data_IF_580620819615
#
_entry.id   IF_580620819615
#
_cell.length_a   1.000
_cell.length_b   1.000
_cell.length_c   1.000
_cell.angle_alpha   90.00
_cell.angle_beta   90.00
_cell.angle_gamma   90.00
#
_symmetry.space_group_name_H-M   'P 1'
#
loop_
_entity.id
_entity.type
_entity.pdbx_description
1 polymer ?
#
# COMPACT_ATOMS: atom_id res chain seq x y z
N UNK A 1 -40.08 18.05 -8.87
CA UNK A 1 -40.10 17.52 -8.19
C UNK A 1 -39.56 16.74 -7.25
N UNK A 2 -39.46 16.43 -5.98
CA UNK A 2 -38.60 15.83 -4.92
C UNK A 2 -37.70 14.85 -5.71
N UNK A 3 -38.33 13.77 -6.18
CA UNK A 3 -37.95 12.88 -6.77
C UNK A 3 -37.53 13.45 -8.22
N UNK A 4 -37.65 14.25 -8.57
CA UNK A 4 -36.42 14.85 -10.34
C UNK A 4 -35.74 15.38 -9.48
N UNK A 5 -35.49 15.96 -8.33
CA UNK A 5 -34.28 16.56 -7.52
C UNK A 5 -33.27 15.51 -7.35
N UNK A 6 -33.66 14.96 -6.64
CA UNK A 6 -32.97 13.51 -6.16
C UNK A 6 -32.57 12.59 -7.32
N UNK A 7 -32.85 12.48 -8.27
CA UNK A 7 -32.38 12.05 -9.32
C UNK A 7 -31.24 12.28 -9.75
N UNK A 8 -31.46 13.83 -10.20
CA UNK A 8 -30.33 14.59 -10.86
C UNK A 8 -29.41 14.60 -9.77
N UNK A 9 -29.41 14.83 -8.52
CA UNK A 9 -28.13 15.00 -7.81
C UNK A 9 -26.97 13.49 -7.00
N UNK A 10 -28.19 12.43 -7.90
CA UNK A 10 -28.02 10.66 -8.12
C UNK A 10 -26.92 10.58 -9.31
N UNK A 11 -27.19 11.62 -10.36
CA UNK A 11 -26.42 11.26 -11.98
C UNK A 11 -25.48 12.39 -11.76
N UNK A 12 -25.27 13.14 -10.75
CA UNK A 12 -24.26 14.07 -10.63
C UNK A 12 -22.91 13.60 -9.82
N UNK A 13 -23.41 12.59 -8.57
CA UNK A 13 -22.33 12.06 -8.18
C UNK A 13 -21.51 10.65 -8.28
N UNK A 14 -22.59 10.32 -9.76
CA UNK A 14 -21.98 8.92 -10.81
C UNK A 14 -21.14 9.89 -11.30
N UNK A 15 -21.75 11.18 -12.02
CA UNK A 15 -20.74 11.63 -12.97
C UNK A 15 -19.03 12.13 -12.43
N UNK A 16 -19.22 12.71 -10.75
CA UNK A 16 -18.25 12.81 -10.56
C UNK A 16 -16.93 11.97 -10.41
N UNK A 17 -17.70 10.72 -9.63
CA UNK A 17 -17.17 9.21 -8.94
C UNK A 17 -16.52 9.14 -10.09
N UNK A 18 -17.44 8.66 -11.50
CA UNK A 18 -16.45 8.46 -13.09
C UNK A 18 -15.44 9.36 -13.32
N UNK A 19 -15.66 10.85 -13.20
CA UNK A 19 -14.81 11.61 -13.59
C UNK A 19 -13.47 11.50 -12.84
N UNK A 20 -13.19 11.61 -11.48
CA UNK A 20 -12.37 11.15 -10.68
C UNK A 20 -11.53 9.96 -11.19
N UNK A 21 -12.38 9.07 -11.33
CA UNK A 21 -11.36 7.40 -11.91
C UNK A 21 -11.28 7.63 -13.51
N UNK A 22 -11.67 8.38 -14.49
CA UNK A 22 -11.23 8.95 -15.26
C UNK A 22 -10.16 9.72 -15.58
N UNK A 23 -10.11 10.76 -14.75
CA UNK A 23 -8.90 12.06 -14.51
C UNK A 23 -7.40 10.97 -14.04
N UNK A 24 -8.06 10.14 -13.16
CA UNK A 24 -6.45 9.54 -12.92
C UNK A 24 -6.34 8.01 -13.69
N UNK A 25 -6.88 7.78 -13.95
CA UNK A 25 -6.15 6.89 -15.09
C UNK A 25 -5.48 7.50 -16.38
N UNK A 26 -5.71 8.40 -16.80
CA UNK A 26 -5.49 9.78 -17.73
C UNK A 26 -4.25 10.73 -17.51
N UNK A 27 -4.17 10.53 -15.84
CA UNK A 27 -2.84 10.84 -15.31
C UNK A 27 -3.06 12.48 -15.40
N UNK A 28 -4.15 13.46 -15.38
CA UNK A 28 -4.82 14.42 -15.22
C UNK A 28 -4.84 14.49 -13.74
N UNK A 29 -3.73 14.46 -12.91
CA UNK A 29 -3.74 14.69 -11.44
C UNK A 29 -4.30 16.05 -11.17
N UNK A 30 -4.58 17.48 -11.63
CA UNK A 30 -5.31 18.33 -10.98
C UNK A 30 -6.71 17.92 -11.01
N UNK A 31 -7.48 17.29 -12.09
CA UNK A 31 -8.22 17.03 -12.22
C UNK A 31 -8.80 15.80 -11.20
N UNK A 32 -7.57 14.96 -11.09
CA UNK A 32 -8.50 13.83 -10.33
C UNK A 32 -8.59 14.00 -8.70
N UNK A 33 -7.21 15.34 -8.31
CA UNK A 33 -7.45 16.08 -6.97
C UNK A 33 -9.03 16.46 -6.87
N UNK A 34 -9.15 17.37 -7.74
CA UNK A 34 -10.53 18.11 -7.67
C UNK A 34 -11.70 17.41 -7.28
N UNK A 35 -11.98 16.62 -8.22
CA UNK A 35 -13.18 15.60 -8.17
C UNK A 35 -12.59 14.86 -7.00
N UNK A 36 -11.65 14.40 -6.63
CA UNK A 36 -11.21 13.44 -5.24
C UNK A 36 -12.09 13.86 -3.82
N UNK A 37 -11.73 15.06 -4.11
CA UNK A 37 -12.16 16.33 -3.13
C UNK A 37 -13.74 16.71 -3.43
N UNK A 38 -14.64 16.47 -3.99
CA UNK A 38 -15.85 16.46 -4.30
C UNK A 38 -16.20 15.61 -3.82
N UNK A 39 -15.66 14.12 -4.48
CA UNK A 39 -16.16 12.28 -4.04
C UNK A 39 -16.31 12.35 -2.34
N UNK A 40 -15.25 12.80 -1.39
CA UNK A 40 -14.80 12.67 -0.13
C UNK A 40 -15.84 13.79 0.25
N UNK A 41 -15.92 14.66 0.14
CA UNK A 41 -17.34 15.56 0.80
C UNK A 41 -18.50 15.18 0.69
N UNK A 42 -18.85 14.46 0.13
CA UNK A 42 -20.55 14.04 -1.18
C UNK A 42 -20.90 13.31 0.29
N UNK A 43 -22.10 13.20 0.69
CA UNK A 43 -22.57 12.59 1.98
C UNK A 43 -23.10 10.64 1.30
N UNK A 44 -23.12 10.83 -0.20
CA UNK A 44 -23.58 9.45 -0.45
C UNK A 44 -22.30 8.97 -0.77
N UNK A 45 -21.16 9.24 -0.15
CA UNK A 45 -19.93 8.23 -0.50
C UNK A 45 -20.01 7.73 0.46
N UNK A 46 -19.90 6.21 0.68
CA UNK A 46 -19.72 4.88 1.41
C UNK A 46 -18.48 5.16 1.79
N UNK A 47 -17.51 4.49 2.47
CA UNK A 47 -16.73 3.87 3.51
C UNK A 47 -15.24 3.37 2.00
N UNK A 48 -15.75 2.58 1.17
CA UNK A 48 -15.03 1.99 -0.21
C UNK A 48 -14.67 3.09 -1.47
N UNK A 49 -15.77 3.86 -1.68
CA UNK A 49 -15.12 4.95 -2.58
C UNK A 49 -14.59 6.20 -1.64
N UNK A 50 -14.86 6.16 -0.25
CA UNK A 50 -13.85 7.05 0.34
C UNK A 50 -12.50 6.86 0.46
N UNK A 51 -12.20 5.58 0.45
CA UNK A 51 -11.10 5.12 0.53
C UNK A 51 -10.43 4.84 -1.14
N UNK A 52 -11.36 4.91 -1.71
CA UNK A 52 -10.62 5.16 -3.04
C UNK A 52 -10.22 6.72 -3.76
N UNK A 53 -11.07 7.61 -3.13
CA UNK A 53 -10.98 9.01 -3.74
C UNK A 53 -9.32 9.32 -2.67
N UNK A 54 -9.20 8.83 -1.44
CA UNK A 54 -8.38 9.14 -0.83
C UNK A 54 -6.85 8.22 -1.27
N UNK A 55 -6.74 7.16 -1.84
CA UNK A 55 -6.17 6.82 -2.68
C UNK A 55 -5.49 7.66 -3.57
N UNK A 56 -6.54 7.90 -4.86
CA UNK A 56 -6.72 8.51 -5.79
C UNK A 56 -6.20 10.08 -5.64
N UNK A 57 -6.59 10.52 -4.10
CA UNK A 57 -5.98 11.73 -3.95
C UNK A 57 -4.10 11.84 -3.57
N UNK A 58 -3.90 10.51 -2.92
CA UNK A 58 -2.54 10.39 -2.34
C UNK A 58 -1.52 9.81 -3.60
N UNK A 59 -1.82 9.74 -4.47
CA UNK A 59 -1.02 8.90 -5.95
C UNK A 59 -1.04 10.18 -6.69
N UNK A 60 -2.73 11.19 -6.50
CA UNK A 60 -2.18 12.30 -7.27
C UNK A 60 -0.44 13.75 -6.80
N UNK A 61 -1.07 13.21 -5.50
CA UNK A 61 -0.24 13.83 -4.58
C UNK A 61 1.31 13.48 -4.99
N UNK A 62 1.67 12.02 -5.38
CA UNK A 62 2.83 11.92 -5.78
C UNK A 62 3.68 11.74 -6.33
N UNK A 63 2.53 11.99 -7.58
CA UNK A 63 2.89 12.54 -9.23
C UNK A 63 3.07 13.87 -9.63
N UNK A 64 2.55 14.52 -8.51
CA UNK A 64 3.02 16.24 -8.39
C UNK A 64 3.98 16.34 -7.43
N UNK A 65 5.16 15.39 -7.32
CA UNK A 65 5.91 15.67 -5.74
C UNK A 65 5.84 16.48 -4.63
N UNK A 66 4.37 16.18 -4.50
CA UNK A 66 3.85 16.85 -3.23
C UNK A 66 3.72 15.48 -2.04
N UNK A 67 4.70 15.33 -1.82
CA UNK A 67 5.11 13.71 -1.09
C UNK A 67 4.79 14.38 0.45
N UNK A 68 4.52 14.89 1.15
CA UNK A 68 4.16 15.86 2.36
C UNK A 68 2.63 14.82 2.89
N UNK A 69 2.03 15.89 1.66
CA UNK A 69 0.43 15.61 1.38
C UNK A 69 -0.11 14.10 1.15
N UNK A 70 0.74 13.78 0.38
CA UNK A 70 0.39 12.17 -0.14
C UNK A 70 0.67 11.14 1.52
N UNK A 71 1.68 11.42 2.08
CA UNK A 71 2.04 10.46 3.11
C UNK A 71 1.24 10.79 4.45
N UNK A 72 0.80 11.76 4.84
CA UNK A 72 -0.59 12.58 5.23
C UNK A 72 -1.55 11.47 5.32
N UNK A 73 -2.14 11.27 3.45
CA UNK A 73 -3.43 11.18 3.42
C UNK A 73 -3.56 9.35 3.03
N UNK A 74 -1.65 8.67 2.86
CA UNK A 74 -1.28 7.05 3.26
C UNK A 74 -1.40 6.39 4.70
N UNK A 75 -1.10 7.84 5.59
CA UNK A 75 -1.25 7.25 7.36
C UNK A 75 -2.66 7.14 7.40
N UNK A 76 -3.63 7.88 7.43
CA UNK A 76 -4.79 7.63 7.45
C UNK A 76 -5.36 6.39 6.87
N UNK A 77 -5.53 6.51 5.43
CA UNK A 77 -5.90 5.49 4.68
C UNK A 77 -5.09 3.72 5.04
N UNK A 78 -3.95 3.94 5.35
CA UNK A 78 -3.23 2.66 6.32
C UNK A 78 -4.00 2.18 7.60
N UNK A 79 -4.69 2.93 8.27
CA UNK A 79 -5.23 2.42 9.20
C UNK A 79 -6.50 1.03 9.21
N UNK A 80 -6.78 1.03 8.09
CA UNK A 80 -8.02 0.32 7.58
C UNK A 80 -7.35 -0.73 6.23
N UNK A 81 -6.60 -1.67 6.73
CA UNK A 81 -6.11 -2.48 5.92
C UNK A 81 -7.16 -3.53 5.09
N UNK A 82 -8.44 -3.85 5.44
CA UNK A 82 -9.54 -4.55 5.23
C UNK A 82 -9.50 -4.62 3.60
N UNK A 83 -9.12 -3.30 3.55
CA UNK A 83 -9.55 -3.31 1.57
C UNK A 83 -8.02 -2.83 0.91
N UNK A 84 -8.25 -2.77 -0.56
CA UNK A 84 -6.48 -2.78 -1.24
C UNK A 84 -6.19 -1.44 -1.35
N UNK A 85 -6.54 -0.53 -0.77
CA UNK A 85 -6.40 0.88 -0.97
C UNK A 85 -5.31 1.31 0.04
N UNK A 86 -6.37 0.44 1.17
CA UNK A 86 -5.52 0.85 2.79
C UNK A 86 -4.57 -0.69 2.66
N UNK A 87 -4.61 -1.48 2.06
CA UNK A 87 -3.47 -2.51 2.28
C UNK A 87 -2.05 -1.51 1.40
N UNK A 88 -2.53 -1.25 0.25
CA UNK A 88 -1.72 -0.32 -0.57
C UNK A 88 -0.96 0.59 0.28
N UNK A 89 -1.74 1.26 0.88
CA UNK A 89 -1.40 2.40 1.60
C UNK A 89 -0.13 1.90 2.91
N UNK A 90 -0.86 0.84 3.10
CA UNK A 90 0.13 0.40 4.57
C UNK A 90 1.47 0.03 4.50
N UNK A 91 1.83 -1.01 2.99
CA UNK A 91 2.62 -1.10 2.63
C UNK A 91 3.70 0.29 1.98
N UNK A 92 3.14 1.25 1.21
CA UNK A 92 3.30 2.23 1.22
C UNK A 92 4.32 3.13 2.22
N UNK A 93 3.35 2.89 3.52
CA UNK A 93 3.68 3.74 4.80
C UNK A 93 5.26 3.21 5.10
N UNK A 94 5.11 1.96 4.92
CA UNK A 94 6.01 0.85 5.67
C UNK A 94 7.42 0.92 5.11
N UNK A 95 7.31 1.08 3.11
CA UNK A 95 8.44 1.27 2.75
C UNK A 95 8.96 2.42 2.35
N UNK A 96 8.35 4.15 2.89
CA UNK A 96 8.72 4.99 3.60
C UNK A 96 9.37 5.08 5.00
N UNK A 97 9.04 4.07 5.72
CA UNK A 97 9.78 4.06 6.84
C UNK A 97 11.33 3.29 7.05
N UNK A 98 11.15 2.56 5.89
CA UNK A 98 12.52 1.37 5.63
C UNK A 98 13.53 2.81 4.79
N UNK A 99 13.06 3.53 3.84
CA UNK A 99 13.54 4.37 3.00
C UNK A 99 14.34 5.19 4.00
N UNK A 100 13.58 6.06 4.91
CA UNK A 100 14.20 6.71 6.56
C UNK A 100 15.19 6.31 7.39
N UNK A 101 15.63 4.92 7.22
CA UNK A 101 16.24 3.99 8.20
C UNK A 101 15.27 4.06 9.40
N UNK A 102 14.15 4.21 9.51
CA UNK A 102 13.71 3.94 10.72
C UNK A 102 12.83 2.62 10.97
N UNK A 103 14.06 1.50 11.17
CA UNK A 103 13.71 0.15 10.82
C UNK A 103 12.71 -0.59 12.11
N UNK A 104 13.23 0.28 13.47
CA UNK A 104 11.68 -0.04 13.99
C UNK A 104 10.30 -0.02 14.20
N UNK A 105 10.51 1.33 13.00
CA UNK A 105 8.66 1.60 12.58
C UNK A 105 8.12 0.59 12.06
N UNK A 106 9.44 -0.19 10.90
CA UNK A 106 9.21 -1.53 9.74
C UNK A 106 8.22 -2.29 10.48
N UNK A 107 9.14 -2.91 11.81
CA UNK A 107 8.89 -4.47 12.39
C UNK A 107 7.49 -3.40 12.80
N UNK A 108 7.22 -2.67 14.00
CA UNK A 108 6.04 -2.29 13.99
C UNK A 108 4.91 -2.28 13.48
N UNK A 109 5.03 -1.86 12.17
CA UNK A 109 3.51 -1.51 11.38
C UNK A 109 3.26 -2.45 10.83
N UNK A 110 4.80 -3.74 10.13
CA UNK A 110 4.36 -4.92 9.62
C UNK A 110 4.20 -5.84 10.61
N UNK A 111 4.30 -6.12 11.96
CA UNK A 111 3.25 -6.92 12.79
C UNK A 111 1.79 -6.20 12.84
N UNK A 112 1.52 -4.55 13.43
CA UNK A 112 0.34 -4.32 13.06
C UNK A 112 -0.80 -4.20 11.89
N UNK A 113 0.12 -4.46 10.83
CA UNK A 113 -0.50 -5.09 9.45
C UNK A 113 -1.24 -6.33 9.55
N UNK A 114 -0.15 -7.25 10.20
CA UNK A 114 -0.22 -8.96 9.97
C UNK A 114 -1.38 -9.13 11.25
N UNK A 115 -1.24 -8.37 12.47
CA UNK A 115 -2.56 -8.72 13.64
C UNK A 115 -3.90 -8.10 13.22
N UNK A 116 -3.83 -7.27 11.75
CA UNK A 116 -5.48 -6.72 11.69
C UNK A 116 -6.07 -7.96 10.84
N UNK A 117 -5.70 -8.92 10.32
CA UNK A 117 -5.90 -10.40 10.01
C UNK A 117 -6.69 -9.61 8.42
N UNK A 118 -6.27 -9.52 7.67
CA UNK A 118 -6.61 -8.58 5.99
C UNK A 118 -6.46 -9.49 4.94
N UNK A 119 -7.43 -10.01 4.68
CA UNK A 119 -7.44 -10.76 2.99
C UNK A 119 -6.48 -9.88 2.08
N UNK A 120 -5.53 -8.82 2.39
CA UNK A 120 -4.83 -8.64 1.22
C UNK A 120 -3.70 -9.41 1.51
N UNK A 121 -3.03 -10.44 1.03
CA UNK A 121 -2.18 -10.84 1.08
C UNK A 121 -0.83 -10.75 0.36
N UNK A 122 -0.80 -10.30 -0.56
CA UNK A 122 0.07 -9.63 -1.84
C UNK A 122 0.41 -8.47 -0.87
N UNK A 123 -0.19 -7.41 -0.37
CA UNK A 123 0.35 -6.37 0.22
C UNK A 123 1.48 -6.60 1.50
N UNK A 124 0.43 -7.80 2.19
CA UNK A 124 1.16 -7.77 3.39
C UNK A 124 2.65 -8.81 2.85
N UNK A 125 2.57 -9.69 2.35
CA UNK A 125 3.69 -10.36 1.37
C UNK A 125 4.60 -9.59 1.38
N UNK A 126 4.69 -8.09 0.64
CA UNK A 126 4.91 -6.88 -0.07
C UNK A 126 6.06 -6.50 1.33
N UNK A 127 4.89 -6.23 2.34
CA UNK A 127 5.20 -5.50 3.26
C UNK A 127 6.44 -6.24 4.84
N UNK A 128 6.56 -7.64 4.38
CA UNK A 128 7.17 -8.56 5.11
C UNK A 128 8.47 -8.90 4.15
N UNK A 129 8.64 -8.11 2.67
CA UNK A 129 9.82 -8.46 2.35
C UNK A 129 10.33 -7.04 2.57
N UNK A 130 9.88 -5.77 2.62
CA UNK A 130 10.43 -4.90 3.62
C UNK A 130 10.91 -4.91 5.20
N UNK A 131 10.47 -5.96 5.97
CA UNK A 131 11.03 -6.25 7.25
C UNK A 131 11.91 -7.35 7.04
N UNK A 132 12.58 -7.87 6.20
CA UNK A 132 13.24 -8.86 5.87
C UNK A 132 14.32 -7.92 5.50
N UNK A 133 14.27 -7.05 4.35
CA UNK A 133 15.02 -6.09 3.90
C UNK A 133 15.92 -4.98 5.08
N UNK A 134 14.89 -4.62 6.24
CA UNK A 134 15.09 -4.47 7.51
C UNK A 134 16.41 -4.99 8.59
N UNK A 135 16.27 -5.82 8.41
CA UNK A 135 16.91 -6.65 9.54
C UNK A 135 17.88 -6.90 8.68
N UNK A 136 17.79 -7.29 7.14
CA UNK A 136 19.40 -7.25 6.26
C UNK A 136 20.41 -5.76 6.52
N UNK A 137 19.52 -4.71 6.89
CA UNK A 137 20.08 -3.55 6.78
C UNK A 137 21.03 -3.20 8.79
N UNK A 138 20.76 -4.01 9.50
CA UNK A 138 20.76 -3.95 10.44
C UNK A 138 21.81 -5.34 10.79
N UNK A 139 22.16 -5.98 9.83
CA UNK A 139 23.16 -7.27 9.58
C UNK A 139 22.54 -8.24 10.50
N UNK A 140 21.46 -8.61 10.83
CA UNK A 140 20.82 -9.67 11.72
C UNK A 140 20.34 -10.72 10.20
N UNK A 141 20.95 -10.96 10.06
CA UNK A 141 21.00 -12.15 8.87
C UNK A 141 20.04 -12.97 8.81
N UNK A 142 20.29 -13.86 9.42
CA UNK A 142 19.12 -14.38 10.47
C UNK A 142 17.70 -14.46 10.51
N UNK A 143 17.55 -13.55 10.83
CA UNK A 143 16.15 -13.00 11.27
C UNK A 143 15.49 -12.30 9.62
N UNK A 144 16.42 -11.76 9.28
CA UNK A 144 16.08 -11.60 7.26
C UNK A 144 16.00 -13.24 6.43
N UNK A 145 16.81 -13.76 6.87
CA UNK A 145 16.24 -14.98 5.91
C UNK A 145 15.04 -15.88 6.84
N UNK A 146 14.53 -15.64 7.84
CA UNK A 146 13.62 -16.82 8.13
C UNK A 146 12.53 -15.68 8.55
N UNK A 147 12.66 -14.66 7.97
CA UNK A 147 11.41 -13.95 7.54
C UNK A 147 11.14 -14.40 6.13
N UNK A 148 12.49 -14.20 5.30
CA UNK A 148 11.93 -14.59 3.08
C UNK A 148 11.62 -15.84 3.54
N UNK A 149 12.45 -16.89 4.25
CA UNK A 149 11.83 -17.99 4.31
C UNK A 149 10.07 -18.07 4.28
N UNK A 150 9.97 -17.46 5.70
CA UNK A 150 7.99 -17.13 6.09
C UNK A 150 7.48 -17.10 4.83
N UNK A 151 7.66 -16.17 4.22
CA UNK A 151 7.18 -15.79 3.08
C UNK A 151 6.93 -16.75 1.80
N UNK A 152 7.98 -16.78 1.53
CA UNK A 152 8.31 -18.07 0.57
C UNK A 152 7.47 -19.65 0.57
N UNK A 153 7.13 -19.92 1.97
CA UNK A 153 6.37 -20.68 2.32
C UNK A 153 4.98 -20.71 2.59
N UNK A 154 4.84 -19.79 3.17
CA UNK A 154 3.47 -19.19 3.58
C UNK A 154 2.31 -18.46 2.22
N UNK A 155 3.34 -18.02 1.19
CA UNK A 155 2.44 -17.12 -0.02
C UNK A 155 2.24 -17.79 -0.95
N UNK A 156 0.96 -17.86 -1.57
CA UNK A 156 0.80 -18.46 -2.59
C UNK A 156 0.00 -17.63 -4.10
N UNK A 157 1.12 -17.68 -4.50
CA UNK A 157 0.89 -16.45 -6.05
C UNK A 157 -0.45 -16.63 -6.55
N UNK A 158 -1.11 -15.23 -6.62
CA UNK A 158 -2.47 -14.88 -7.21
C UNK A 158 -2.19 -14.96 -8.79
N UNK A 159 -1.07 -14.93 -9.46
CA UNK A 159 -1.19 -14.95 -10.68
C UNK A 159 0.41 -14.81 -11.61
N UNK A 160 0.44 -15.09 -12.69
CA UNK A 160 1.31 -14.96 -13.87
C UNK A 160 2.06 -13.60 -13.78
N UNK A 161 1.42 -12.60 -13.06
CA UNK A 161 2.25 -11.11 -12.60
C UNK A 161 2.87 -11.25 -11.27
N UNK A 162 2.61 -11.85 -10.34
CA UNK A 162 2.74 -12.01 -9.01
C UNK A 162 4.37 -12.10 -8.90
N UNK A 163 5.02 -10.96 -8.27
CA UNK A 163 6.34 -10.85 -8.01
C UNK A 163 7.03 -11.37 -6.78
N UNK A 164 6.21 -11.28 -5.40
CA UNK A 164 6.66 -11.78 -4.29
C UNK A 164 7.37 -13.12 -4.40
N UNK A 165 7.32 -14.50 -5.09
CA UNK A 165 8.15 -15.36 -4.74
C UNK A 165 9.54 -14.71 -5.42
N UNK A 166 9.33 -14.61 -6.52
CA UNK A 166 10.96 -14.36 -7.41
C UNK A 166 11.52 -13.40 -6.22
N UNK A 167 10.85 -12.26 -5.69
CA UNK A 167 11.76 -11.45 -4.85
C UNK A 167 12.21 -11.88 -3.52
N UNK A 168 11.35 -12.83 -2.86
CA UNK A 168 12.03 -13.59 -1.95
C UNK A 168 12.89 -14.49 -2.41
N UNK A 169 12.84 -15.08 -3.52
CA UNK A 169 14.19 -16.45 -3.56
C UNK A 169 15.48 -15.50 -3.99
N UNK A 170 15.28 -14.54 -4.68
CA UNK A 170 16.74 -13.47 -4.58
C UNK A 170 17.07 -13.45 -2.96
N UNK A 171 16.10 -12.50 -2.38
CA UNK A 171 17.00 -12.25 -1.55
C UNK A 171 16.99 -13.52 -0.68
N UNK A 172 16.58 -14.43 -0.55
CA UNK A 172 17.07 -15.65 0.29
C UNK A 172 18.78 -16.26 0.00
N UNK A 173 18.84 -16.44 -1.45
CA UNK A 173 19.98 -16.60 -1.99
C UNK A 173 20.97 -15.56 -1.55
N UNK A 174 20.57 -14.48 -1.46
CA UNK A 174 22.19 -13.30 -1.15
C UNK A 174 21.95 -13.62 0.89
N UNK A 175 21.18 -14.26 1.33
CA UNK A 175 21.20 -13.93 2.94
C UNK A 175 22.28 -15.72 2.97
N UNK A 176 22.02 -16.52 2.41
CA UNK A 176 22.55 -18.07 2.05
C UNK A 176 23.87 -17.45 1.77
N UNK A 177 24.28 -16.56 0.61
CA UNK A 177 25.74 -16.29 0.43
C UNK A 177 26.53 -15.64 1.94
N UNK A 178 25.96 -14.76 2.32
CA UNK A 178 26.49 -14.06 3.37
C UNK A 178 26.69 -14.68 4.70
N UNK A 179 25.61 -15.34 5.05
CA UNK A 179 25.86 -16.22 6.48
C UNK A 179 27.07 -17.08 5.89
N UNK A 180 27.23 -17.58 4.97
CA UNK A 180 27.94 -18.94 4.59
C UNK A 180 29.43 -18.36 4.79
N UNK A 181 29.63 -17.11 4.27
CA UNK A 181 31.01 -16.42 4.63
C UNK A 181 31.50 -15.79 5.43
N UNK A 182 30.05 -15.49 6.40
CA UNK A 182 30.76 -15.60 8.00
C UNK A 182 30.81 -16.46 8.87
N UNK A 183 30.40 -17.90 8.15
CA UNK A 183 31.47 -18.96 9.02
C UNK A 183 32.37 -19.41 8.71
N UNK A 184 32.93 -19.06 7.68
CA UNK A 184 33.93 -19.50 6.57
C UNK A 184 35.12 -18.66 7.70
N UNK A 185 34.79 -17.32 8.11
CA UNK A 185 35.55 -16.17 8.83
C UNK A 185 36.71 -16.55 10.53
#
# INVERSE_FOLDING_TARGET
SLFSSALLDNNKFVAMTGMMRSAYRGHDWAKALESAEHVLHDTRSDSKIKAEADYIKAKSYLATSRRAEAFKVLAELSKDVSGPYGAEAAYMVIQDSYDRGAFEEVETKVYAFADAGSDQVYWLAKSFIVLGDSFAEREEFEQAKATFESVRDGYEPSGPDDDVIDDVTMRLKKMESIISQQEQN
#
